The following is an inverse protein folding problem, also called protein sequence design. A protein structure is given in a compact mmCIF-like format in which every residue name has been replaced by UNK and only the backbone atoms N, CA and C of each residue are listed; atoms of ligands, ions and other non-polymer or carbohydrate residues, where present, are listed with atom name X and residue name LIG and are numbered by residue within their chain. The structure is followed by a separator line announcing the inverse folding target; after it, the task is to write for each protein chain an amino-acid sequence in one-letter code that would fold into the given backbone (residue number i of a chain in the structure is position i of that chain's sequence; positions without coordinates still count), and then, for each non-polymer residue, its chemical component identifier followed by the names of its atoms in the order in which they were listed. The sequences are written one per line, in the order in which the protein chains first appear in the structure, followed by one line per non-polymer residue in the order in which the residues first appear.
data_IF_251265291819
#
_entry.id   IF_251265291819
#
_cell.length_a   1.000
_cell.length_b   1.000
_cell.length_c   1.000
_cell.angle_alpha   90.00
_cell.angle_beta   90.00
_cell.angle_gamma   90.00
#
_symmetry.space_group_name_H-M   'P 1'
#
loop_
_entity.id
_entity.type
_entity.pdbx_description
1 polymer ?
#
# COMPACT_ATOMS: atom_id res chain seq x y z
N UNK A 1 -10.77 -3.77 4.84
CA UNK A 1 -10.01 -2.75 5.09
C UNK A 1 -9.03 -3.32 3.60
N UNK A 2 -8.65 -2.05 3.26
CA UNK A 2 -8.11 -2.03 1.99
C UNK A 2 -7.31 -1.12 2.53
N UNK A 3 -5.37 -1.41 2.78
CA UNK A 3 -4.54 -0.25 2.94
C UNK A 3 -3.65 0.06 1.31
N UNK A 4 -3.70 1.42 1.16
CA UNK A 4 -3.04 1.47 -0.60
C UNK A 4 -1.72 2.70 0.36
N UNK A 5 -0.59 1.96 -0.14
CA UNK A 5 0.81 2.91 0.30
C UNK A 5 1.23 3.05 -0.98
N UNK A 6 1.42 4.66 -0.68
CA UNK A 6 2.16 5.28 -2.44
C UNK A 6 1.11 5.59 -3.22
N UNK A 7 0.37 6.77 -2.88
CA UNK A 7 -1.00 6.91 -3.96
C UNK A 7 -0.13 8.15 -5.60
N UNK A 8 0.65 8.33 -4.88
CA UNK A 8 1.93 9.32 -5.96
C UNK A 8 2.22 8.06 -7.06
N UNK A 9 2.36 8.32 -8.44
CA UNK A 9 3.07 7.80 -9.03
C UNK A 9 5.15 7.87 -9.06
N UNK A 10 5.14 8.49 -8.58
CA UNK A 10 6.57 8.66 -8.54
C UNK A 10 7.36 8.48 -7.09
N UNK A 11 8.42 8.03 -7.23
CA UNK A 11 9.04 7.70 -5.94
C UNK A 11 9.17 8.97 -5.28
N UNK A 12 8.96 9.03 -4.10
CA UNK A 12 9.98 10.26 -2.98
C UNK A 12 9.68 11.50 -3.59
N UNK A 13 8.59 11.43 -4.43
CA UNK A 13 7.81 13.26 -5.44
C UNK A 13 6.73 13.02 -4.92
N UNK A 14 6.30 14.89 -4.82
CA UNK A 14 4.72 14.85 -4.29
C UNK A 14 4.36 15.58 -5.41
N UNK A 15 4.25 14.55 -6.54
CA UNK A 15 3.73 14.98 -7.83
C UNK A 15 1.80 14.21 -8.61
N UNK A 16 1.18 15.40 -8.43
CA UNK A 16 -0.28 15.40 -8.79
C UNK A 16 -1.03 14.70 -10.37
N UNK A 17 0.29 14.48 -10.77
CA UNK A 17 -0.45 14.01 -12.36
C UNK A 17 -1.43 13.29 -11.92
N UNK A 18 -2.31 13.06 -13.57
CA UNK A 18 -3.45 12.05 -13.54
C UNK A 18 -3.05 10.50 -13.50
N UNK A 19 -2.32 10.20 -12.14
CA UNK A 19 -1.54 8.91 -12.57
C UNK A 19 -2.67 7.67 -12.37
N UNK A 20 -2.53 7.15 -12.65
CA UNK A 20 -3.48 5.57 -12.03
C UNK A 20 -4.04 5.23 -10.91
N UNK A 21 -2.81 5.78 -10.35
CA UNK A 21 -3.02 5.09 -9.02
C UNK A 21 -3.88 6.30 -8.00
N UNK A 22 -4.00 7.25 -8.60
CA UNK A 22 -5.44 8.26 -8.22
C UNK A 22 -6.71 7.94 -8.45
N UNK A 23 -6.79 6.30 -9.42
CA UNK A 23 -8.12 6.14 -9.75
C UNK A 23 -8.53 5.16 -9.10
N UNK A 24 -7.41 4.19 -8.10
CA UNK A 24 -7.52 2.80 -7.84
C UNK A 24 -8.59 2.94 -6.67
N UNK A 25 -8.21 4.32 -5.58
CA UNK A 25 -9.22 4.32 -4.48
C UNK A 25 -10.31 4.25 -4.51
N UNK A 26 -10.81 4.74 -5.50
CA UNK A 26 -12.55 4.62 -5.65
C UNK A 26 -13.13 3.49 -6.35
N UNK A 27 -12.35 2.82 -7.07
CA UNK A 27 -12.44 1.51 -8.19
C UNK A 27 -13.02 0.39 -6.93
N UNK A 28 -11.84 0.55 -6.02
CA UNK A 28 -11.90 -0.34 -4.81
C UNK A 28 -12.61 -0.13 -3.69
N UNK A 29 -13.73 1.32 -3.99
CA UNK A 29 -14.63 1.55 -3.10
C UNK A 29 -16.50 1.41 -3.63
N UNK A 30 -15.81 1.35 -5.48
CA UNK A 30 -17.00 0.70 -6.09
C UNK A 30 -17.58 -0.81 -5.62
N UNK A 31 -16.64 -1.66 -5.48
CA UNK A 31 -16.42 -3.28 -5.03
C UNK A 31 -16.95 -3.22 -3.44
N UNK A 32 -17.43 -2.25 -2.84
CA UNK A 32 -17.37 -2.50 -1.66
C UNK A 32 -16.38 -2.51 -0.64
N UNK A 33 -15.18 -1.68 -0.78
CA UNK A 33 -14.11 -2.05 0.09
C UNK A 33 -13.83 -0.95 0.41
N UNK A 34 -13.53 -1.20 2.53
CA UNK A 34 -13.42 0.28 2.91
C UNK A 34 -11.76 0.49 2.40
N UNK A 35 -11.54 1.77 2.57
CA UNK A 35 -9.66 1.61 1.64
C UNK A 35 -9.91 2.61 2.57
N UNK A 36 -8.19 2.94 2.94
CA UNK A 36 -7.55 3.51 3.82
C UNK A 36 -6.49 3.76 2.60
N UNK A 37 -5.56 5.20 2.82
CA UNK A 37 -4.56 5.59 1.88
C UNK A 37 -3.20 6.41 2.88
N UNK A 38 -2.09 5.95 2.42
CA UNK A 38 -1.16 6.22 3.10
C UNK A 38 0.14 7.14 1.91
N UNK A 39 0.38 8.06 1.74
CA UNK A 39 1.71 8.82 0.92
C UNK A 39 2.29 9.59 1.98
N UNK A 40 3.79 8.96 2.11
CA UNK A 40 4.36 10.39 2.83
C UNK A 40 5.05 11.48 2.65
N UNK A 41 4.09 11.79 1.32
CA UNK A 41 4.64 13.08 0.90
C UNK A 41 3.43 13.78 0.87
N UNK A 42 2.20 13.22 1.24
CA UNK A 42 0.58 14.19 1.21
C UNK A 42 0.52 13.99 2.64
N UNK A 43 -0.29 15.38 3.26
CA UNK A 43 -0.88 15.32 4.79
C UNK A 43 -2.03 14.64 4.48
N UNK A 44 -2.59 14.12 6.02
CA UNK A 44 -3.98 13.33 5.65
C UNK A 44 -4.72 13.94 5.10
N UNK A 45 -4.77 15.51 5.28
CA UNK A 45 -5.71 16.06 4.79
C UNK A 45 -5.92 16.13 3.23
N UNK A 46 -4.62 15.93 2.81
CA UNK A 46 -4.83 16.12 1.28
C UNK A 46 -4.92 15.15 0.61
N UNK A 47 -4.94 13.93 1.75
CA UNK A 47 -5.52 12.47 0.94
C UNK A 47 -6.67 12.32 1.35
N UNK A 48 -7.13 13.28 2.30
CA UNK A 48 -8.41 12.76 1.93
C UNK A 48 -9.22 13.30 0.95
N UNK A 49 -8.64 15.10 0.65
CA UNK A 49 -9.20 15.64 -0.24
C UNK A 49 -9.47 15.22 -1.82
N UNK A 50 -8.30 14.43 -2.05
CA UNK A 50 -7.83 13.65 -3.41
C UNK A 50 -8.40 12.28 -3.37
N UNK A 51 -9.04 11.67 -2.41
CA UNK A 51 -9.59 10.42 -2.70
C UNK A 51 -10.94 10.10 -1.72
N UNK A 52 -10.77 10.97 -1.10
CA UNK A 52 -12.34 10.71 -0.26
C UNK A 52 -12.38 9.70 0.80
N UNK A 53 -11.07 8.93 0.66
CA UNK A 53 -10.92 7.89 1.67
C UNK A 53 -10.23 8.13 2.98
N UNK A 54 -10.03 7.26 3.71
CA UNK A 54 -9.70 7.49 5.17
C UNK A 54 -7.55 7.39 4.67
N UNK A 55 -7.61 8.28 5.92
CA UNK A 55 -5.85 8.92 5.33
C UNK A 55 -5.33 8.18 7.02
N UNK A 56 -4.18 7.23 6.48
CA UNK A 56 -3.91 6.32 7.05
C UNK A 56 -2.13 6.76 8.03
N UNK A 57 -2.00 6.41 8.83
CA UNK A 57 -0.93 6.08 9.66
C UNK A 57 0.12 5.62 9.16
N UNK A 58 1.40 4.87 8.80
CA UNK A 58 2.02 4.09 8.24
C UNK A 58 3.42 3.65 9.51
N UNK A 59 3.42 2.27 10.13
CA UNK A 59 3.35 1.67 9.58
C UNK A 59 1.80 1.30 10.84
N UNK A 60 1.08 2.18 11.52
CA UNK A 60 0.21 1.68 12.72
C UNK A 60 -0.80 1.47 12.71
N UNK A 61 -1.03 2.24 11.30
CA UNK A 61 -3.00 1.52 10.93
C UNK A 61 -2.86 0.50 9.82
N UNK A 62 -2.11 -0.43 9.73
CA UNK A 62 -1.94 -1.26 9.03
C UNK A 62 -2.40 -2.37 10.06
N UNK A 63 -2.37 -2.22 11.04
CA UNK A 63 -2.75 -3.39 12.08
C UNK A 63 -4.53 -4.14 11.69
N UNK A 64 -5.32 -2.88 11.28
CA UNK A 64 -6.66 -3.45 10.91
C UNK A 64 -6.55 -3.48 9.42
N UNK A 65 -5.90 -3.86 8.71
CA UNK A 65 -5.74 -3.85 6.83
C UNK A 65 -5.77 -5.08 6.75
N UNK A 66 -6.66 -5.96 6.06
CA UNK A 66 -6.99 -7.65 5.38
C UNK A 66 -5.96 -7.26 4.39
N UNK A 67 -5.87 -6.49 3.44
CA UNK A 67 -5.39 -6.47 1.99
C UNK A 67 -4.11 -5.16 2.21
N UNK A 68 -3.14 -5.48 1.97
CA UNK A 68 -1.97 -4.37 1.60
C UNK A 68 -1.87 -4.39 0.30
N UNK A 69 -2.13 -2.99 -0.51
CA UNK A 69 -1.20 -3.03 -2.32
C UNK A 69 0.06 -1.77 -1.94
N UNK A 70 0.99 -2.27 -2.10
CA UNK A 70 2.28 -1.14 -2.25
C UNK A 70 2.45 -1.05 -3.29
N UNK A 71 2.36 0.65 -3.95
CA UNK A 71 1.57 0.72 -5.37
C UNK A 71 3.06 1.80 -5.71
N UNK A 72 4.00 2.42 -4.64
CA UNK A 72 5.48 3.19 -5.26
C UNK A 72 5.91 2.94 -4.01
N UNK A 73 7.09 2.90 -4.63
CA UNK A 73 8.75 2.43 -3.68
C UNK A 73 9.09 3.63 -2.68
N UNK A 74 8.58 4.39 -2.48
CA UNK A 74 9.14 5.44 -1.23
C UNK A 74 9.69 4.73 -0.76
N UNK A 75 10.73 5.76 -0.13
CA UNK A 75 12.12 4.99 0.73
C UNK A 75 11.29 4.79 2.40
N UNK A 76 10.21 5.35 3.21
CA UNK A 76 9.66 5.15 3.96
C UNK A 76 9.19 3.28 4.01
N UNK A 77 8.68 2.85 2.83
CA UNK A 77 8.57 1.71 3.30
C UNK A 77 9.38 0.69 3.07
N UNK A 78 10.85 1.19 2.45
CA UNK A 78 11.79 0.14 2.12
C UNK A 78 12.54 -0.03 3.67
N UNK A 79 12.44 1.16 4.93
CA UNK A 79 13.04 1.64 5.74
C UNK A 79 12.49 0.60 6.80
N UNK A 80 11.24 0.08 6.82
CA UNK A 80 10.78 -0.64 7.91
C UNK A 80 11.57 -2.16 7.72
N UNK A 81 11.69 -2.71 9.04
CA UNK A 81 12.67 -4.26 8.95
C UNK A 81 11.38 -4.75 9.15
N UNK A 82 11.66 -6.21 8.44
CA UNK A 82 10.93 -7.56 8.07
C UNK A 82 9.89 -7.58 9.47
N UNK A 83 10.51 -7.87 10.81
CA UNK A 83 9.88 -8.13 11.56
C UNK A 83 8.73 -6.82 12.52
N UNK A 84 8.88 -5.79 12.45
CA UNK A 84 8.28 -4.52 12.61
C UNK A 84 7.20 -4.66 11.56
N UNK A 85 7.08 -5.09 10.45
CA UNK A 85 6.55 -4.88 9.23
C UNK A 85 5.00 -6.11 9.42
N UNK A 86 5.61 -7.48 9.95
CA UNK A 86 4.70 -8.52 9.96
C UNK A 86 3.99 -8.27 11.19
N UNK A 87 4.70 -7.65 12.34
CA UNK A 87 4.10 -7.26 13.29
C UNK A 87 2.71 -6.37 12.89
N UNK A 88 2.53 -5.90 12.61
CA UNK A 88 1.73 -4.94 11.89
C UNK A 88 0.50 -5.36 10.89
N UNK A 89 0.87 -6.66 10.25
CA UNK A 89 0.27 -7.25 9.60
C UNK A 89 -0.47 -8.33 9.97
N UNK A 90 -0.91 -8.40 10.99
CA UNK A 90 -1.74 -9.13 11.92
C UNK A 90 -2.56 -9.45 11.15
N UNK A 91 -3.98 -8.52 10.73
CA UNK A 91 -4.98 -9.04 10.37
C UNK A 91 -5.15 -9.34 9.02
N UNK A 92 -3.65 -8.61 8.44
CA UNK A 92 -3.64 -8.95 6.66
C UNK A 92 -3.31 -10.56 6.21
N UNK A 93 -4.18 -10.65 4.79
CA UNK A 93 -4.36 -12.20 4.25
C UNK A 93 -3.56 -11.94 3.31
N UNK A 94 -3.38 -10.73 2.64
CA UNK A 94 -2.94 -10.68 1.27
C UNK A 94 -2.20 -9.00 1.15
N UNK A 95 -0.85 -9.19 0.60
CA UNK A 95 0.00 -8.13 0.05
C UNK A 95 0.26 -8.50 -1.24
N UNK A 96 0.19 -6.85 -1.91
CA UNK A 96 0.45 -7.09 -3.27
C UNK A 96 1.26 -5.83 -3.34
N UNK A 97 2.90 -6.30 -3.78
CA UNK A 97 3.73 -5.15 -4.34
C UNK A 97 4.15 -4.91 -5.47
N UNK A 98 3.60 -3.68 -5.71
CA UNK A 98 3.80 -3.57 -7.19
C UNK A 98 5.31 -3.02 -7.54
N UNK A 99 6.36 -2.99 -5.99
CA UNK A 99 7.28 -2.45 -6.37
C UNK A 99 8.29 -3.35 -6.60
N UNK A 100 8.02 -4.71 -5.80
CA UNK A 100 9.34 -5.66 -5.39
C UNK A 100 10.25 -4.73 -4.11
N UNK A 101 9.87 -3.82 -3.49
CA UNK A 101 10.65 -3.60 -2.31
C UNK A 101 10.10 -4.70 -0.99
N UNK A 102 9.33 -5.26 -1.11
CA UNK A 102 9.17 -6.38 0.21
C UNK A 102 9.92 -7.49 -0.23
N UNK A 103 9.84 -8.05 -1.70
CA UNK A 103 9.71 -9.15 -2.07
C UNK A 103 11.06 -9.78 -1.24
N UNK A 104 12.07 -9.55 -0.78
CA UNK A 104 13.40 -9.57 -0.11
C UNK A 104 13.29 -9.49 1.30
N UNK A 105 11.96 -9.85 1.56
CA UNK A 105 11.70 -10.12 3.56
C UNK A 105 11.45 -11.77 3.18
N UNK A 106 11.59 -12.73 2.47
CA UNK A 106 11.05 -13.68 2.30
C UNK A 106 9.98 -14.72 2.76
N UNK A 107 9.14 -13.95 2.43
CA UNK A 107 7.66 -14.53 2.97
C UNK A 107 7.44 -16.43 3.30
N UNK A 108 6.77 -16.34 3.64
CA UNK A 108 6.31 -17.66 3.72
C UNK A 108 4.81 -18.31 4.16
N UNK A 109 4.64 -19.45 3.85
CA UNK A 109 3.65 -19.87 4.80
C UNK A 109 3.01 -19.51 5.88
N UNK A 110 3.81 -20.07 6.63
CA UNK A 110 4.07 -19.46 8.04
C UNK A 110 3.51 -18.34 8.80
N UNK A 111 3.86 -17.39 7.46
CA UNK A 111 3.38 -15.57 8.14
C UNK A 111 2.06 -16.02 7.84
N UNK A 112 1.18 -16.26 6.72
CA UNK A 112 -0.25 -16.36 6.74
C UNK A 112 -0.68 -15.38 5.98
N UNK A 113 0.38 -14.82 5.15
CA UNK A 113 -0.14 -14.18 4.00
C UNK A 113 0.70 -14.11 2.62
N UNK A 114 -0.89 -14.33 1.60
CA UNK A 114 -0.42 -14.74 0.68
C UNK A 114 0.22 -12.99 -0.42
N UNK A 115 1.49 -13.22 -0.94
CA UNK A 115 2.63 -12.28 -1.02
C UNK A 115 3.16 -12.25 -2.34
N UNK A 116 2.21 -11.48 -3.27
CA UNK A 116 2.59 -11.30 -4.58
C UNK A 116 2.90 -10.18 -4.73
N UNK A 117 4.26 -10.00 -5.95
CA UNK A 117 4.78 -9.03 -6.76
C UNK A 117 4.22 -9.17 -8.05
N UNK A 118 3.88 -7.89 -8.23
CA UNK A 118 3.78 -7.46 -9.77
C UNK A 118 4.34 -6.45 -10.08
N UNK A 119 4.12 -6.27 -11.59
CA UNK A 119 4.59 -4.88 -12.00
C UNK A 119 5.70 -4.75 -12.69
N UNK A 120 6.73 -4.78 -11.79
CA UNK A 120 8.26 -4.84 -12.73
C UNK A 120 7.93 -5.39 -14.26
N UNK A 121 7.64 -6.53 -13.90
CA UNK A 121 7.59 -7.93 -15.34
C UNK A 121 6.43 -7.92 -16.19
N UNK A 122 5.65 -6.95 -15.63
CA UNK A 122 4.52 -7.13 -16.34
C UNK A 122 3.94 -8.52 -15.67
N UNK A 123 3.93 -9.28 -14.69
CA UNK A 123 3.81 -10.34 -14.35
C UNK A 123 2.31 -11.09 -14.05
N UNK A 124 1.48 -10.14 -13.98
CA UNK A 124 0.06 -10.51 -13.56
C UNK A 124 -0.36 -10.01 -14.52
N UNK A 125 0.06 -9.15 -15.60
CA UNK A 125 -0.56 -8.58 -16.75
C UNK A 125 -0.26 -8.76 -18.11
#
# INVERSE_FOLDING_TARGET
HVALLGLLSHENKAEYDSAPPLLLPGLLREQGLEVGVHDPFLTKKKIRALTGCSALAFPGDLREAEAVLLLTPHTGYALIGREALLEHLRSCRLVVDNTGLWSRYGWSEEDGIDFRVVGERGSLL
#
